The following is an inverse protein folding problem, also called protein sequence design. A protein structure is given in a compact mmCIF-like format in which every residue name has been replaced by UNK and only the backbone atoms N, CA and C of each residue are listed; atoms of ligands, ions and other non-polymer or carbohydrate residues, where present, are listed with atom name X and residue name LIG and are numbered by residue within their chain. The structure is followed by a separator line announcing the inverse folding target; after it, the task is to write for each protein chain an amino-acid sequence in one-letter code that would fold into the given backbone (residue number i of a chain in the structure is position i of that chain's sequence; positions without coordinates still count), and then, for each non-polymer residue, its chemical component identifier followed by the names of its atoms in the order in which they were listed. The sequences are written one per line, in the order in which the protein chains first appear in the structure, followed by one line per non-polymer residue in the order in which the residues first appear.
data_IF_351305920430
#
_entry.id   IF_351305920430
#
_cell.length_a   1.000
_cell.length_b   1.000
_cell.length_c   1.000
_cell.angle_alpha   90.00
_cell.angle_beta   90.00
_cell.angle_gamma   90.00
#
_symmetry.space_group_name_H-M   'P 1'
#
loop_
_entity.id
_entity.type
_entity.pdbx_description
1 polymer ?
#
# COMPACT_ATOMS: atom_id res chain seq x y z
N UNK A 1 14.17 29.52 3.94
CA UNK A 1 14.51 27.93 4.84
C UNK A 1 13.76 27.48 4.00
N UNK A 2 14.84 25.97 3.50
CA UNK A 2 14.24 24.82 2.73
C UNK A 2 13.48 24.06 3.97
N UNK A 3 12.29 23.83 3.42
CA UNK A 3 11.18 22.81 4.14
C UNK A 3 11.77 21.25 4.59
N UNK A 4 12.08 21.14 5.48
CA UNK A 4 12.67 19.81 6.40
C UNK A 4 12.32 18.78 5.39
N UNK A 5 12.32 17.91 4.70
CA UNK A 5 11.69 16.77 4.30
C UNK A 5 11.29 15.67 4.87
N UNK A 6 10.08 15.61 5.39
CA UNK A 6 9.53 14.76 6.89
C UNK A 6 10.14 13.38 6.33
N UNK A 7 10.26 12.71 5.44
CA UNK A 7 10.49 11.44 4.77
C UNK A 7 12.55 11.06 5.89
N UNK A 8 13.02 10.35 5.90
CA UNK A 8 14.48 10.26 6.71
C UNK A 8 15.02 10.06 5.56
N UNK A 9 15.93 10.46 4.71
CA UNK A 9 17.06 10.29 3.78
C UNK A 9 17.02 8.32 2.96
N UNK A 10 17.17 8.13 4.20
CA UNK A 10 17.73 6.26 4.24
C UNK A 10 16.13 5.62 3.69
N UNK A 11 15.51 5.82 4.07
CA UNK A 11 13.91 5.57 3.24
C UNK A 11 13.99 5.90 1.82
N UNK A 12 14.87 6.87 1.05
CA UNK A 12 14.70 7.26 -0.07
C UNK A 12 15.61 6.65 -1.05
N UNK A 13 16.53 5.58 -0.19
CA UNK A 13 17.58 5.27 -1.47
C UNK A 13 17.16 4.62 -2.56
N UNK A 14 17.86 4.47 -3.83
CA UNK A 14 17.67 3.60 -4.66
C UNK A 14 18.14 2.27 -4.32
N UNK A 15 18.18 1.28 -4.72
CA UNK A 15 17.93 -0.25 -4.68
C UNK A 15 19.96 -0.20 -4.22
N UNK A 16 20.98 0.21 -5.31
CA UNK A 16 22.14 0.46 -5.09
C UNK A 16 22.42 0.77 -3.97
N UNK A 17 22.28 2.12 -3.73
CA UNK A 17 22.44 2.76 -2.53
C UNK A 17 21.84 2.08 -1.40
N UNK A 18 20.75 1.14 -1.39
CA UNK A 18 20.31 0.65 -0.41
C UNK A 18 21.63 -0.65 0.03
N UNK A 19 21.77 -1.54 -0.88
CA UNK A 19 22.88 -2.33 -1.15
C UNK A 19 24.20 -2.04 -0.46
N UNK A 20 24.68 -0.51 -0.56
CA UNK A 20 26.15 -0.13 -0.09
C UNK A 20 25.61 -0.22 1.68
N UNK A 21 24.67 0.74 1.91
CA UNK A 21 24.75 1.01 3.50
C UNK A 21 24.26 -0.24 4.23
N UNK A 22 23.72 -1.30 3.37
CA UNK A 22 22.82 -2.82 3.85
C UNK A 22 23.94 -3.44 4.88
N UNK A 23 25.16 -3.50 3.88
CA UNK A 23 26.46 -4.00 4.54
C UNK A 23 26.76 -3.80 5.71
N UNK A 24 26.95 -2.24 6.16
CA UNK A 24 27.11 -2.12 7.23
C UNK A 24 26.22 -1.85 8.42
N UNK A 25 25.05 -1.85 8.11
CA UNK A 25 23.62 -1.85 8.69
C UNK A 25 23.41 -3.81 9.05
N UNK A 26 23.64 -4.49 8.50
CA UNK A 26 23.70 -5.98 8.78
C UNK A 26 24.55 -6.25 10.15
N UNK A 27 25.66 -5.94 9.79
CA UNK A 27 27.25 -5.95 10.63
C UNK A 27 26.69 -5.25 12.39
N UNK A 28 25.26 -4.20 11.83
CA UNK A 28 25.30 -3.24 13.15
C UNK A 28 23.95 -4.18 13.92
N UNK A 29 23.11 -4.85 13.04
CA UNK A 29 21.94 -5.57 13.74
C UNK A 29 21.79 -7.09 13.45
N UNK A 30 22.89 -8.10 13.57
CA UNK A 30 23.17 -9.31 12.96
C UNK A 30 23.35 -9.69 14.72
N UNK A 31 23.12 -10.70 15.11
CA UNK A 31 22.19 -11.46 14.97
C UNK A 31 20.79 -11.05 15.44
N UNK A 32 20.25 -10.84 14.51
CA UNK A 32 18.65 -10.50 15.61
C UNK A 32 17.25 -11.40 14.56
N UNK A 33 16.48 -11.76 15.40
CA UNK A 33 14.80 -12.60 15.00
C UNK A 33 14.30 -10.85 14.00
N UNK A 34 13.87 -11.75 13.21
CA UNK A 34 12.84 -11.05 12.34
C UNK A 34 13.64 -10.18 11.34
N UNK A 35 14.66 -9.70 10.75
CA UNK A 35 15.97 -9.30 10.08
C UNK A 35 14.79 -8.77 8.67
N UNK A 36 14.34 -9.46 8.23
CA UNK A 36 13.62 -8.80 6.72
C UNK A 36 12.47 -8.00 7.51
N UNK A 37 12.08 -8.25 8.68
CA UNK A 37 11.38 -7.11 8.98
C UNK A 37 11.49 -5.99 9.44
N UNK A 38 12.53 -6.37 10.21
CA UNK A 38 13.51 -4.39 10.58
C UNK A 38 14.24 -3.78 9.40
N UNK A 39 15.02 -4.62 8.42
CA UNK A 39 15.48 -4.01 7.03
C UNK A 39 14.13 -3.47 6.33
N UNK A 40 13.03 -4.06 6.20
CA UNK A 40 11.79 -3.56 5.23
C UNK A 40 11.51 -1.83 5.91
N UNK A 41 11.71 -1.70 7.71
CA UNK A 41 10.87 -0.74 8.61
C UNK A 41 12.06 0.68 8.44
N UNK A 42 13.27 0.26 8.02
CA UNK A 42 14.80 0.82 8.31
C UNK A 42 14.94 1.48 7.07
N UNK A 43 14.84 0.78 5.74
CA UNK A 43 15.00 1.38 4.25
C UNK A 43 13.66 1.86 3.73
N UNK A 44 12.13 1.27 4.03
CA UNK A 44 10.84 1.68 3.76
C UNK A 44 10.58 0.94 2.29
N UNK A 45 11.31 0.10 2.25
CA UNK A 45 10.96 -1.53 1.25
C UNK A 45 9.87 -2.50 1.56
N UNK A 46 9.03 -2.94 0.71
CA UNK A 46 8.68 -4.15 1.22
C UNK A 46 9.23 -5.21 1.73
N UNK A 47 8.70 -6.41 2.39
CA UNK A 47 9.35 -7.79 2.51
C UNK A 47 10.00 -8.49 1.54
N UNK A 48 9.42 -8.71 0.91
CA UNK A 48 9.97 -9.71 -0.28
C UNK A 48 11.24 -8.84 -1.08
N UNK A 49 11.20 -7.31 -0.94
CA UNK A 49 12.38 -6.89 -1.22
C UNK A 49 13.70 -6.97 -0.46
N UNK A 50 13.04 -7.13 0.62
CA UNK A 50 13.91 -7.31 1.89
C UNK A 50 14.92 -8.43 2.01
N UNK A 51 13.97 -9.67 1.62
CA UNK A 51 14.21 -10.82 1.47
C UNK A 51 15.68 -11.41 0.74
N UNK A 52 15.22 -10.48 -0.77
CA UNK A 52 15.70 -10.79 -1.80
C UNK A 52 17.45 -9.68 -1.47
N UNK A 53 17.91 -8.82 -1.04
CA UNK A 53 18.52 -7.53 -0.75
C UNK A 53 19.54 -8.45 0.05
N UNK A 54 18.60 -9.17 1.45
CA UNK A 54 19.14 -9.75 2.11
C UNK A 54 19.85 -10.93 1.78
N UNK A 55 19.67 -11.68 0.89
CA UNK A 55 20.17 -12.75 0.30
C UNK A 55 20.95 -12.27 -0.43
N UNK A 56 21.16 -11.27 -1.24
CA UNK A 56 21.86 -10.97 -1.86
C UNK A 56 23.19 -10.51 -1.60
N UNK A 57 23.28 -10.27 -0.09
CA UNK A 57 23.87 -9.67 1.12
C UNK A 57 24.56 -10.71 1.55
N UNK A 58 24.73 -11.78 1.46
CA UNK A 58 24.74 -13.56 2.09
C UNK A 58 24.38 -13.38 2.83
N UNK A 59 23.12 -12.76 3.75
CA UNK A 59 22.30 -13.82 4.91
C UNK A 59 21.25 -14.79 4.13
N UNK A 60 21.65 -15.70 4.66
CA UNK A 60 21.40 -17.69 4.44
C UNK A 60 19.75 -17.41 5.34
N UNK A 61 18.61 -17.52 4.45
CA UNK A 61 17.78 -18.14 4.83
C UNK A 61 17.02 -19.35 4.61
N UNK A 62 16.06 -20.12 5.51
CA UNK A 62 15.30 -21.18 4.69
C UNK A 62 15.02 -20.87 3.55
N UNK A 63 14.87 -21.85 2.35
CA UNK A 63 14.21 -21.55 1.49
C UNK A 63 13.02 -21.16 0.83
N UNK A 64 11.52 -21.40 1.83
CA UNK A 64 10.61 -21.33 2.28
C UNK A 64 10.22 -19.89 2.29
N UNK A 65 11.61 -18.75 2.68
CA UNK A 65 11.00 -17.49 3.30
C UNK A 65 10.83 -16.49 2.10
N UNK A 66 11.02 -16.51 0.53
CA UNK A 66 11.01 -16.08 -0.23
C UNK A 66 9.99 -16.10 -0.99
N UNK A 67 9.57 -17.12 -1.02
CA UNK A 67 7.77 -17.71 -1.40
C UNK A 67 6.67 -17.64 -0.44
N UNK A 68 7.11 -17.14 1.12
CA UNK A 68 6.01 -16.96 1.75
C UNK A 68 5.79 -15.39 1.51
N UNK A 69 7.08 -14.31 1.76
CA UNK A 69 6.76 -12.82 1.53
C UNK A 69 6.18 -12.82 0.50
N UNK A 70 6.62 -13.80 -1.17
CA UNK A 70 5.84 -13.19 -2.20
C UNK A 70 4.31 -13.41 -2.19
N UNK A 71 3.81 -14.84 -1.41
CA UNK A 71 2.62 -14.75 -1.33
C UNK A 71 1.85 -13.91 -0.60
N UNK A 72 2.71 -13.47 0.42
CA UNK A 72 1.92 -12.57 1.39
C UNK A 72 1.49 -10.74 0.81
N UNK A 73 2.47 -10.92 -0.63
CA UNK A 73 2.56 -9.31 -1.31
C UNK A 73 1.79 -9.30 -2.56
N UNK A 74 1.23 -10.75 -2.78
CA UNK A 74 0.08 -11.30 -3.76
C UNK A 74 -1.49 -10.80 -3.01
N UNK A 75 -1.47 -11.44 -1.92
CA UNK A 75 -2.32 -11.18 -1.47
C UNK A 75 -3.00 -9.48 -0.42
N UNK A 76 -1.99 -9.08 -0.12
CA UNK A 76 -2.29 -7.68 -0.11
C UNK A 76 -2.65 -6.80 -1.26
N UNK A 77 -2.10 -7.42 -2.11
CA UNK A 77 -2.36 -6.65 -3.60
C UNK A 77 -3.77 -6.93 -3.76
N UNK A 78 -4.41 -8.19 -3.86
CA UNK A 78 -5.60 -8.72 -3.96
C UNK A 78 -6.50 -7.95 -2.93
N UNK A 79 -6.29 -7.68 -1.77
CA UNK A 79 -7.11 -6.91 -0.74
C UNK A 79 -7.40 -5.69 -1.29
N UNK A 80 -6.66 -4.73 -1.83
CA UNK A 80 -6.25 -3.57 -2.05
C UNK A 80 -7.21 -3.78 -3.15
N UNK A 81 -6.75 -4.56 -4.22
CA UNK A 81 -8.13 -4.37 -5.45
C UNK A 81 -9.83 -4.20 -4.92
N UNK A 82 -9.99 -5.95 -4.13
CA UNK A 82 -10.97 -5.64 -3.80
C UNK A 82 -11.77 -4.43 -3.13
N UNK A 83 -10.64 -3.78 -2.00
CA UNK A 83 -11.35 -3.08 -1.56
C UNK A 83 -11.59 -1.50 -2.47
N UNK A 84 -11.16 -1.33 -3.56
CA UNK A 84 -10.84 -0.23 -4.33
C UNK A 84 -12.65 -1.09 -5.51
N UNK A 85 -12.44 -2.22 -5.57
CA UNK A 85 -13.61 -2.24 -6.02
C UNK A 85 -14.88 -1.91 -5.68
N UNK A 86 -14.44 -2.57 -4.25
CA UNK A 86 -15.71 -2.62 -3.45
C UNK A 86 -17.01 -0.91 -3.27
N UNK A 87 -15.54 -0.04 -3.22
CA UNK A 87 -15.49 1.59 -2.90
C UNK A 87 -15.95 2.47 -4.46
N UNK A 88 -15.63 1.59 -5.53
CA UNK A 88 -16.57 2.01 -6.43
C UNK A 88 -17.79 1.10 -7.04
N UNK A 89 -18.08 -0.06 -6.35
CA UNK A 89 -19.68 0.03 -6.04
C UNK A 89 -20.09 0.24 -5.24
N UNK A 90 -19.91 0.47 -4.26
CA UNK A 90 -20.34 1.90 -3.72
C UNK A 90 -20.94 3.10 -4.06
N UNK A 91 -19.78 3.57 -4.82
CA UNK A 91 -20.00 5.12 -5.20
C UNK A 91 -21.30 4.96 -6.36
N UNK A 92 -21.08 4.16 -7.19
CA UNK A 92 -22.17 3.92 -8.62
C UNK A 92 -23.18 3.46 -7.84
N UNK A 93 -23.57 2.18 -6.69
CA UNK A 93 -24.72 2.89 -6.50
C UNK A 93 -25.70 3.78 -5.76
N UNK A 94 -24.58 4.41 -4.77
CA UNK A 94 -24.90 6.11 -4.31
C UNK A 94 -25.01 7.06 -5.02
N UNK A 95 -24.58 6.88 -6.59
CA UNK A 95 -24.86 7.83 -7.52
C UNK A 95 -26.23 7.76 -8.04
N UNK A 96 -26.50 6.87 -8.30
CA UNK A 96 -28.07 5.91 -8.58
C UNK A 96 -29.01 6.07 -7.72
N UNK A 97 -28.57 6.03 -6.49
CA UNK A 97 -29.75 6.42 -5.97
C UNK A 97 -29.98 7.90 -5.60
N UNK A 98 -28.90 8.71 -6.02
CA UNK A 98 -29.51 10.74 -5.95
C UNK A 98 -29.17 10.61 -7.16
N UNK A 99 -29.14 9.60 -8.05
CA UNK A 99 -30.01 10.53 -9.50
C UNK A 99 -31.24 10.39 -9.61
N UNK A 100 -31.62 9.07 -8.93
CA UNK A 100 -32.86 8.60 -9.19
C UNK A 100 -34.31 9.48 -7.92
N UNK A 101 -33.84 9.98 -6.78
CA UNK A 101 -34.27 10.90 -5.70
C UNK A 101 -34.57 12.44 -6.68
N UNK A 102 -33.51 13.03 -7.48
CA UNK A 102 -33.25 14.67 -8.28
C UNK A 102 -34.57 14.21 -9.31
N UNK A 103 -34.44 13.02 -9.98
CA UNK A 103 -35.60 12.72 -10.82
C UNK A 103 -36.66 12.78 -10.17
N UNK A 104 -37.14 12.24 -9.34
CA UNK A 104 -38.71 12.21 -8.39
C UNK A 104 -39.17 13.49 -8.18
N UNK A 105 -37.94 14.26 -7.35
CA UNK A 105 -38.14 15.44 -6.90
C UNK A 105 -38.74 17.18 -8.11
N UNK A 106 -38.35 16.37 -9.19
CA UNK A 106 -38.13 17.20 -10.50
C UNK A 106 -39.54 16.93 -11.04
N UNK A 107 -40.44 15.92 -10.99
CA UNK A 107 -42.40 15.77 -10.77
C UNK A 107 -43.09 16.31 -9.89
N UNK A 108 -42.82 16.60 -8.74
CA UNK A 108 -43.80 16.92 -7.69
C UNK A 108 -43.60 18.52 -7.90
N UNK A 109 -43.54 19.21 -8.92
CA UNK A 109 -43.46 20.99 -9.55
C UNK A 109 -44.70 21.05 -10.84
N UNK A 110 -44.90 20.03 -10.96
CA UNK A 110 -45.67 20.24 -12.03
C UNK A 110 -47.47 19.89 -11.87
N UNK A 111 -47.92 19.81 -10.81
CA UNK A 111 -49.28 20.26 -10.16
C UNK A 111 -49.72 21.49 -9.07
N UNK A 112 -49.83 22.68 -9.78
CA UNK A 112 -50.37 23.88 -9.99
C UNK A 112 -51.66 23.16 -11.02
N UNK A 113 -52.51 22.44 -10.46
CA UNK A 113 -53.53 22.27 -11.37
C UNK A 113 -54.86 22.90 -10.43
N UNK A 114 -55.09 23.69 -9.60
CA UNK A 114 -56.14 24.03 -8.70
C UNK A 114 -57.61 24.43 -9.60
N UNK A 115 -59.03 23.98 -9.80
CA UNK A 115 -59.86 24.69 -10.57
C UNK A 115 -60.37 25.65 -9.51
N UNK A 116 -60.63 26.49 -10.50
CA UNK A 116 -61.75 27.48 -9.88
C UNK A 116 -63.32 26.94 -9.12
#
# INVERSE_FOLDING_TARGET
MAKAQSTPRRKRYKKNERLIHAAQWIQENSPMKNIIKRYAKWFGVSRLCAAQELISLGVIFDTDVVSREKQLEIDKANQRRKAKEKRIQLYDETYYYFENIAEEEDLIEHDEGIPF
#
